data_IF_539501515353
#
_entry.id   IF_539501515353
#
_cell.length_a   1.000
_cell.length_b   1.000
_cell.length_c   1.000
_cell.angle_alpha   90.00
_cell.angle_beta   90.00
_cell.angle_gamma   90.00
#
_symmetry.space_group_name_H-M   'P 1'
#
loop_
_entity.id
_entity.type
_entity.pdbx_description
1 polymer ?
#
# COMPACT_ATOMS: atom_id res chain seq x y z
N UNK A 1 -19.72 -14.58 -9.31
CA UNK A 1 -20.08 -13.45 -8.40
C UNK A 1 -18.97 -13.17 -7.62
N UNK A 2 -18.57 -11.80 -7.57
CA UNK A 2 -17.97 -11.31 -7.26
C UNK A 2 -17.69 -11.74 -5.42
N UNK A 3 -17.27 -12.29 -4.78
CA UNK A 3 -16.70 -12.69 -3.48
C UNK A 3 -16.10 -11.55 -3.15
N UNK A 4 -17.41 -10.84 -2.23
CA UNK A 4 -17.03 -9.63 -1.25
C UNK A 4 -16.90 -10.70 0.07
N UNK A 5 -15.37 -9.77 1.13
CA UNK A 5 -15.36 -10.56 2.14
C UNK A 5 -15.51 -8.98 2.94
N UNK A 6 -15.39 -9.76 4.16
CA UNK A 6 -15.60 -8.53 5.29
C UNK A 6 -14.22 -8.57 6.54
N UNK A 7 -13.40 -7.76 6.16
CA UNK A 7 -12.32 -7.71 6.92
C UNK A 7 -12.08 -7.46 8.07
N UNK A 8 -11.36 -7.63 8.87
CA UNK A 8 -10.91 -7.67 10.73
C UNK A 8 -11.29 -5.86 10.88
N UNK A 9 -11.10 -4.91 9.86
CA UNK A 9 -11.23 -4.10 9.90
C UNK A 9 -12.65 -3.36 9.93
N UNK A 10 -13.73 -3.86 9.26
CA UNK A 10 -15.08 -3.74 9.00
C UNK A 10 -15.02 -3.52 7.58
N UNK A 11 -13.77 -3.06 6.79
CA UNK A 11 -14.06 -3.20 5.18
C UNK A 11 -14.56 -4.14 4.26
N UNK A 12 -15.50 -3.48 3.54
CA UNK A 12 -16.02 -4.64 2.66
C UNK A 12 -14.76 -4.79 1.57
N UNK A 13 -13.96 -5.88 1.08
CA UNK A 13 -13.48 -5.85 0.03
C UNK A 13 -13.36 -7.06 -1.06
N UNK A 14 -13.28 -7.07 -2.15
CA UNK A 14 -13.46 -7.80 -3.16
C UNK A 14 -11.57 -8.22 -3.29
N UNK A 15 -11.40 -9.68 -3.97
CA UNK A 15 -9.83 -9.64 -3.97
C UNK A 15 -9.48 -8.92 -5.20
N UNK A 16 -10.23 -8.97 -6.32
CA UNK A 16 -10.18 -7.98 -7.34
C UNK A 16 -9.82 -6.43 -7.17
N UNK A 17 -10.52 -5.85 -6.20
CA UNK A 17 -10.08 -4.81 -5.80
C UNK A 17 -9.22 -4.36 -4.84
N UNK A 18 -8.35 -5.34 -4.40
CA UNK A 18 -7.66 -5.68 -3.15
C UNK A 18 -6.28 -5.82 -4.77
N UNK A 19 -6.27 -6.79 -5.21
CA UNK A 19 -5.04 -6.50 -6.24
C UNK A 19 -4.82 -5.24 -6.90
N UNK A 20 -6.06 -4.04 -7.08
CA UNK A 20 -5.67 -3.42 -7.83
C UNK A 20 -5.35 -2.38 -6.92
N UNK A 21 -4.99 -2.34 -5.99
CA UNK A 21 -4.96 -1.40 -4.56
C UNK A 21 -3.72 -1.32 -4.66
N UNK A 22 -3.05 -3.04 -4.53
CA UNK A 22 -1.71 -3.35 -3.53
C UNK A 22 -0.92 -2.41 -5.11
N UNK A 23 -1.35 -3.31 -6.63
CA UNK A 23 -0.77 -2.64 -7.61
C UNK A 23 -0.88 -1.22 -7.82
N UNK A 24 -1.87 -0.42 -7.51
CA UNK A 24 -1.44 1.02 -7.02
C UNK A 24 -0.22 1.34 -6.56
N UNK A 25 -0.14 0.95 -5.49
CA UNK A 25 1.35 1.06 -4.31
C UNK A 25 2.14 0.81 -4.77
N UNK A 26 2.36 -0.32 -5.35
CA UNK A 26 3.62 -0.62 -6.21
C UNK A 26 4.01 0.19 -7.01
N UNK A 27 3.27 0.60 -7.91
CA UNK A 27 3.41 1.76 -9.26
C UNK A 27 4.15 2.82 -8.52
N UNK A 28 3.40 2.70 -7.94
CA UNK A 28 3.71 4.68 -6.82
C UNK A 28 5.66 4.21 -6.25
N UNK A 29 5.62 3.28 -5.73
CA UNK A 29 6.65 3.12 -5.14
C UNK A 29 8.14 2.40 -6.23
N UNK A 30 7.54 1.73 -7.20
CA UNK A 30 8.66 1.99 -8.93
C UNK A 30 8.92 3.50 -9.18
N UNK A 31 8.22 4.28 -9.02
CA UNK A 31 8.51 5.88 -8.93
C UNK A 31 10.01 6.08 -8.05
N UNK A 32 10.18 5.20 -6.92
CA UNK A 32 10.92 5.30 -6.22
C UNK A 32 12.40 3.85 -6.04
N UNK A 33 12.42 3.94 -7.65
CA UNK A 33 13.97 2.84 -7.64
C UNK A 33 13.40 1.54 -7.43
N UNK A 34 12.44 0.65 -6.42
CA UNK A 34 12.70 -0.69 -6.71
C UNK A 34 11.92 -1.48 -7.24
N UNK A 35 12.23 -2.47 -8.11
CA UNK A 35 11.79 -2.57 -9.15
C UNK A 35 10.76 -4.24 -8.39
N UNK A 36 9.67 -4.64 -8.04
CA UNK A 36 8.87 -5.23 -7.80
C UNK A 36 8.69 -6.65 -8.58
N UNK A 37 9.28 -7.58 -8.06
CA UNK A 37 8.84 -8.74 -8.53
C UNK A 37 7.37 -10.00 -9.21
N UNK A 38 6.28 -8.41 -7.50
CA UNK A 38 5.11 -9.31 -7.43
C UNK A 38 4.08 -8.84 -8.52
N UNK A 39 3.66 -9.40 -9.53
CA UNK A 39 2.83 -9.55 -10.63
C UNK A 39 1.21 -9.74 -10.05
N UNK A 40 0.51 -10.09 -11.22
CA UNK A 40 -0.92 -9.82 -10.87
C UNK A 40 -1.52 -10.75 -11.11
N UNK A 41 -0.23 -12.03 -11.89
CA UNK A 41 -0.83 -13.17 -12.09
C UNK A 41 -0.37 -14.22 -10.57
N UNK A 42 0.76 -13.89 -10.24
CA UNK A 42 1.03 -14.27 -8.44
C UNK A 42 -0.04 -13.85 -7.79
N UNK A 43 -0.47 -12.21 -7.41
CA UNK A 43 -1.20 -11.95 -6.92
C UNK A 43 -2.97 -12.56 -6.31
N UNK A 44 -3.08 -13.20 -7.86
CA UNK A 44 -4.78 -13.74 -7.90
C UNK A 44 -4.08 -15.61 -7.02
N UNK A 45 -2.79 -16.25 -7.32
CA UNK A 45 -3.02 -17.31 -6.59
C UNK A 45 -3.01 -16.86 -5.27
N UNK A 46 -2.72 -15.96 -4.50
CA UNK A 46 -2.93 -15.76 -2.79
C UNK A 46 -3.98 -15.75 -2.56
N UNK A 47 -4.53 -15.94 -1.08
CA UNK A 47 -5.45 -15.71 -0.61
C UNK A 47 -6.05 -14.23 -0.14
N UNK A 48 -6.81 -13.81 0.72
CA UNK A 48 -7.71 -12.93 0.47
C UNK A 48 -6.82 -12.26 1.88
N UNK A 49 -6.10 -13.54 2.57
CA UNK A 49 -5.54 -12.84 3.88
C UNK A 49 -4.06 -12.27 3.63
N UNK A 50 -3.43 -13.02 2.74
CA UNK A 50 -2.06 -13.06 2.37
C UNK A 50 -2.30 -11.31 1.75
N UNK A 51 -2.96 -11.25 0.63
CA UNK A 51 -3.28 -10.21 0.08
C UNK A 51 -3.70 -9.01 0.42
N UNK A 52 -4.15 -9.00 1.85
CA UNK A 52 -4.84 -7.73 2.49
C UNK A 52 -3.60 -7.48 3.85
N UNK A 53 -2.67 -8.46 4.07
CA UNK A 53 -1.41 -8.27 4.92
C UNK A 53 -0.20 -7.38 3.93
N UNK A 54 -0.12 -7.67 2.31
CA UNK A 54 0.77 -6.90 1.34
C UNK A 54 -0.14 -5.52 1.33
N UNK A 55 -0.94 -5.37 1.30
CA UNK A 55 -1.83 -4.34 1.01
C UNK A 55 -1.74 -3.46 2.67
N UNK A 56 -1.60 -3.75 3.56
CA UNK A 56 -1.56 -3.49 5.00
C UNK A 56 0.01 -2.86 5.07
N UNK A 57 0.76 -3.59 4.92
CA UNK A 57 2.58 -3.52 4.51
C UNK A 57 2.61 -2.56 3.54
N UNK A 58 2.62 -2.27 2.40
CA UNK A 58 2.39 -1.32 1.51
C UNK A 58 2.15 -0.04 1.79
N UNK A 59 0.23 0.06 2.15
CA UNK A 59 0.30 1.28 3.21
C UNK A 59 1.57 1.91 3.70
N UNK A 60 1.61 1.33 5.09
CA UNK A 60 2.53 1.43 6.11
C UNK A 60 4.19 2.19 5.44
N UNK A 61 4.70 1.50 4.28
CA UNK A 61 5.31 2.06 3.63
C UNK A 61 5.45 3.16 2.97
N UNK A 62 4.06 3.33 1.76
CA UNK A 62 3.89 4.65 1.72
C UNK A 62 3.77 6.06 2.68
N UNK A 63 3.22 5.28 3.60
CA UNK A 63 2.73 6.08 4.75
C UNK A 63 3.86 7.01 5.21
N UNK A 64 5.03 6.40 5.39
CA UNK A 64 6.30 6.90 5.69
C UNK A 64 6.68 8.14 5.04
N UNK A 65 6.17 8.55 3.51
CA UNK A 65 6.09 9.81 3.54
C UNK A 65 5.64 10.64 4.09
N UNK A 66 4.37 10.38 4.85
CA UNK A 66 3.71 11.11 5.18
C UNK A 66 4.32 12.53 6.59
N UNK A 67 5.16 10.98 7.07
CA UNK A 67 5.53 11.11 8.71
C UNK A 67 7.12 11.66 8.35
N UNK A 68 7.98 11.26 6.95
CA UNK A 68 8.91 12.14 6.63
C UNK A 68 9.05 13.50 5.64
N UNK A 69 7.70 13.50 5.29
CA UNK A 69 7.48 14.92 4.59
C UNK A 69 7.08 15.97 6.12
N UNK A 70 6.37 15.54 7.18
CA UNK A 70 5.86 16.36 8.12
C UNK A 70 7.57 16.79 8.86
N UNK A 71 8.10 15.80 9.02
CA UNK A 71 9.80 15.74 9.99
C UNK A 71 10.48 16.98 9.39
N UNK A 72 10.05 16.31 7.57
CA UNK A 72 11.26 17.62 6.92
C UNK A 72 10.85 19.35 6.86
N UNK A 73 9.39 19.33 6.59
CA UNK A 73 8.69 20.50 6.80
C UNK A 73 8.45 21.19 8.55
N UNK A 74 9.27 20.38 9.73
CA UNK A 74 9.26 20.96 10.98
C UNK A 74 11.38 21.75 10.84
N UNK A 75 11.39 20.34 10.27
CA UNK A 75 12.92 21.05 10.18
C UNK A 75 13.62 21.95 9.05
N UNK A 76 12.66 23.11 8.11
CA UNK A 76 12.43 23.94 7.57
C UNK A 76 11.71 25.08 8.68
N UNK A 77 10.89 24.99 9.69
CA UNK A 77 10.83 25.90 10.45
C UNK A 77 11.79 26.18 11.53
N UNK A 78 12.50 25.44 11.62
CA UNK A 78 13.77 25.58 12.85
C UNK A 78 14.80 25.92 11.87
N UNK A 79 15.21 26.57 11.02
CA UNK A 79 16.05 27.39 9.97
C UNK A 79 16.06 28.70 10.27
N UNK A 80 14.89 29.17 11.56
CA UNK A 80 14.43 30.64 10.92
C UNK A 80 14.64 31.26 12.34
N UNK A 81 16.14 31.08 13.22
CA UNK A 81 16.56 31.52 13.75
C UNK A 81 18.05 32.07 13.56
#
# INVERSE_FOLDING_TARGET
>A
MLESHINKNGEVINKEELIAEIQSFLNRLESSFTQTTLDVHMMKSLDIDSLTSIRDNLLQKCGNEIESNLQWLHSLKEIKD
#
